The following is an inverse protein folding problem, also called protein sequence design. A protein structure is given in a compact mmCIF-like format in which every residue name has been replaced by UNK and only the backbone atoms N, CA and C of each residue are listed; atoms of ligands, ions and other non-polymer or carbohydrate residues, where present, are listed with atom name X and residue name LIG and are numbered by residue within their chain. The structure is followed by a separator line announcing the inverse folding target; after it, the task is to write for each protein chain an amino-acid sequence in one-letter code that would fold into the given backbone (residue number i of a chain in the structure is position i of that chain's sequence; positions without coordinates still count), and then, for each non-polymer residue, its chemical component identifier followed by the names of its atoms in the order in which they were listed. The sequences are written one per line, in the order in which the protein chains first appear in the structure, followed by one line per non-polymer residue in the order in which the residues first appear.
data_IF_592463099447
#
_entry.id   IF_592463099447
#
_cell.length_a   1.000
_cell.length_b   1.000
_cell.length_c   1.000
_cell.angle_alpha   90.00
_cell.angle_beta   90.00
_cell.angle_gamma   90.00
#
_symmetry.space_group_name_H-M   'P 1'
#
loop_
_entity.id
_entity.type
_entity.pdbx_description
1 polymer ?
#
# COMPACT_ATOMS: atom_id res chain seq x y z
N UNK A 1 -0.27 35.61 -0.65
CA UNK A 1 0.60 34.61 -0.23
C UNK A 1 0.14 33.05 0.02
N UNK A 2 0.77 32.27 -0.85
CA UNK A 2 0.29 30.81 -1.04
C UNK A 2 0.75 29.99 0.37
N UNK A 3 -0.44 29.63 1.06
CA UNK A 3 0.27 29.20 2.55
C UNK A 3 0.03 27.73 2.45
N UNK A 4 0.75 27.00 1.22
CA UNK A 4 0.52 25.38 0.66
C UNK A 4 1.24 24.80 1.95
N UNK A 5 1.09 24.14 2.83
CA UNK A 5 1.18 23.83 4.09
C UNK A 5 1.98 22.37 3.33
N UNK A 6 3.11 21.98 3.42
CA UNK A 6 4.13 21.11 3.04
C UNK A 6 3.86 19.82 3.32
N UNK A 7 3.21 18.73 1.93
CA UNK A 7 2.88 17.63 1.90
C UNK A 7 4.04 16.64 2.60
N UNK A 8 3.34 16.11 3.86
CA UNK A 8 4.20 14.77 4.06
C UNK A 8 4.17 14.16 3.41
N UNK A 9 5.62 13.48 3.14
CA UNK A 9 5.82 12.47 2.33
C UNK A 9 5.23 10.87 2.60
N UNK A 10 4.59 10.18 2.09
CA UNK A 10 3.99 9.26 2.52
C UNK A 10 4.71 8.11 2.90
N UNK A 11 4.90 7.23 3.43
CA UNK A 11 5.61 6.32 4.05
C UNK A 11 5.47 4.93 3.24
N UNK A 12 5.86 3.90 2.86
CA UNK A 12 5.60 2.70 2.06
C UNK A 12 4.70 1.54 3.07
N UNK A 13 5.05 1.96 4.34
CA UNK A 13 4.24 1.43 5.05
C UNK A 13 2.55 1.88 5.06
N UNK A 14 2.58 2.94 5.16
CA UNK A 14 1.11 3.26 5.30
C UNK A 14 0.56 3.17 4.03
N UNK A 15 1.27 2.74 2.44
CA UNK A 15 0.55 2.48 1.37
C UNK A 15 0.35 1.22 1.59
N UNK A 16 1.09 -0.02 1.88
CA UNK A 16 0.57 -1.30 2.15
C UNK A 16 -0.46 -1.51 3.05
N UNK A 17 -0.43 -0.88 4.00
CA UNK A 17 -1.62 -0.89 4.73
C UNK A 17 -2.96 -0.60 4.45
N UNK A 18 -3.10 0.52 3.99
CA UNK A 18 -3.80 0.84 3.29
C UNK A 18 -4.40 0.34 1.98
N UNK A 19 -3.98 -0.04 1.26
CA UNK A 19 -4.01 -1.46 0.34
C UNK A 19 -4.25 -2.37 0.81
N UNK A 20 -3.64 -3.06 1.96
CA UNK A 20 -3.93 -4.40 2.25
C UNK A 20 -5.33 -4.36 3.20
N UNK A 21 -6.12 -3.32 3.85
CA UNK A 21 -7.07 -2.88 4.40
C UNK A 21 -8.56 -2.70 3.56
N UNK A 22 -8.25 -2.10 2.75
CA UNK A 22 -9.56 -2.50 1.60
C UNK A 22 -9.49 -3.79 1.11
N UNK A 23 -7.98 -4.47 0.60
CA UNK A 23 -8.17 -5.65 -0.14
C UNK A 23 -8.58 -6.72 0.85
N UNK A 24 -8.58 -6.98 2.52
CA UNK A 24 -8.91 -7.59 3.24
C UNK A 24 -10.52 -7.46 3.49
N UNK A 25 -11.26 -6.41 3.63
CA UNK A 25 -12.78 -5.66 3.64
C UNK A 25 -13.33 -6.88 2.34
N UNK A 26 -12.58 -6.37 1.01
CA UNK A 26 -13.37 -7.00 -0.44
C UNK A 26 -13.00 -8.87 -0.16
N UNK A 27 -11.70 -9.37 0.15
CA UNK A 27 -11.49 -10.20 -0.19
C UNK A 27 -11.66 -11.53 1.19
N UNK A 28 -12.26 -10.77 2.23
CA UNK A 28 -12.08 -11.37 3.67
C UNK A 28 -10.51 -12.18 4.07
N UNK A 29 -9.65 -12.23 3.87
CA UNK A 29 -8.38 -12.75 3.60
C UNK A 29 -7.74 -11.24 4.92
N UNK A 30 -7.03 -12.48 5.73
CA UNK A 30 -6.41 -11.36 7.07
C UNK A 30 -5.55 -10.06 6.07
N UNK A 31 -5.22 -9.26 6.86
CA UNK A 31 -5.08 -7.92 6.57
C UNK A 31 -3.13 -8.49 6.67
N UNK A 32 -2.95 -9.12 7.20
CA UNK A 32 -1.66 -9.54 7.88
C UNK A 32 -0.80 -10.36 6.50
N UNK A 33 -1.69 -11.24 6.36
CA UNK A 33 -1.54 -12.05 4.68
C UNK A 33 -1.12 -11.37 3.66
N UNK A 34 -2.09 -10.61 3.46
CA UNK A 34 -1.80 -9.35 2.01
C UNK A 34 -0.45 -8.39 2.32
N UNK A 35 -0.55 -7.61 3.53
CA UNK A 35 0.82 -6.59 3.87
C UNK A 35 2.17 -7.93 3.80
N UNK A 36 2.08 -8.94 4.11
CA UNK A 36 3.39 -9.84 3.72
C UNK A 36 3.31 -10.46 1.96
N UNK A 37 2.38 -11.04 1.54
CA UNK A 37 2.07 -10.58 0.11
C UNK A 37 2.96 -9.41 -0.95
N UNK A 38 2.70 -8.27 -0.23
CA UNK A 38 2.68 -7.29 -0.94
C UNK A 38 4.26 -6.78 -0.63
N UNK A 39 5.15 -7.08 0.28
CA UNK A 39 6.28 -6.94 0.74
C UNK A 39 7.12 -7.97 -0.31
N UNK A 40 7.19 -8.99 -0.31
CA UNK A 40 7.39 -10.47 -0.92
C UNK A 40 7.66 -9.57 -2.20
N UNK A 41 6.69 -8.80 -3.03
CA UNK A 41 6.84 -8.53 -4.27
C UNK A 41 7.32 -9.85 -5.57
N UNK A 42 6.51 -10.69 -5.07
CA UNK A 42 6.14 -11.90 -6.10
C UNK A 42 4.93 -11.63 -6.68
N UNK A 43 4.93 -10.70 -7.53
CA UNK A 43 4.05 -10.67 -8.48
C UNK A 43 3.84 -10.92 -9.71
N UNK A 44 2.31 -11.42 -9.41
CA UNK A 44 2.17 -11.61 -11.33
C UNK A 44 2.22 -10.95 -11.72
N UNK A 45 2.17 -9.81 -12.03
CA UNK A 45 2.46 -8.78 -12.79
C UNK A 45 3.94 -7.85 -12.61
N UNK A 46 4.91 -7.93 -13.41
CA UNK A 46 6.04 -7.40 -13.00
C UNK A 46 6.48 -6.10 -13.19
N UNK A 47 5.25 -5.54 -14.27
CA UNK A 47 5.64 -4.56 -14.87
C UNK A 47 4.55 -3.36 -13.86
N UNK A 48 3.86 -3.58 -13.06
CA UNK A 48 3.12 -3.01 -11.90
C UNK A 48 3.71 -3.18 -10.54
N UNK A 49 3.93 -1.73 -10.00
CA UNK A 49 4.99 -1.50 -8.70
C UNK A 49 4.06 -0.62 -7.42
N UNK A 50 3.97 -0.91 -6.97
CA UNK A 50 3.05 0.31 -5.75
C UNK A 50 4.17 1.15 -5.48
N UNK A 51 3.10 2.52 -5.00
CA UNK A 51 3.87 3.88 -5.57
C UNK A 51 4.75 3.95 -4.30
N UNK A 52 5.75 4.84 -4.85
CA UNK A 52 7.03 5.20 -4.19
C UNK A 52 7.44 6.37 -3.35
#
# INVERSE_FOLDING_TARGET
MDTRKPTKKVSKTRIYRSVASSSAIETGTPIQEIETRLKDKNTKYSHLTLAQ
#
